data_IF_169303901294
#
_entry.id   IF_169303901294
#
_cell.length_a   1.000
_cell.length_b   1.000
_cell.length_c   1.000
_cell.angle_alpha   90.00
_cell.angle_beta   90.00
_cell.angle_gamma   90.00
#
_symmetry.space_group_name_H-M   'P 1'
#
loop_
_entity.id
_entity.type
_entity.pdbx_description
1 polymer ?
#
# COMPACT_ATOMS: atom_id res chain seq x y z
N UNK A 1 -29.93 -11.64 -9.21
CA UNK A 1 -29.46 -10.42 -8.79
C UNK A 1 -28.62 -10.34 -7.70
N UNK A 2 -27.02 -10.35 -8.20
CA UNK A 2 -25.61 -10.69 -7.23
C UNK A 2 -26.12 -9.68 -6.03
N UNK A 3 -25.78 -9.15 -5.00
CA UNK A 3 -25.75 -8.20 -4.11
C UNK A 3 -24.81 -7.13 -4.35
N UNK A 4 -25.51 -5.90 -4.53
CA UNK A 4 -24.77 -4.96 -4.44
C UNK A 4 -23.73 -4.84 -3.11
N UNK A 5 -22.43 -5.05 -3.63
CA UNK A 5 -21.41 -4.85 -2.41
C UNK A 5 -21.60 -3.39 -2.39
N UNK A 6 -21.92 -3.00 -0.97
CA UNK A 6 -21.72 -1.39 -0.36
C UNK A 6 -20.54 -1.46 0.50
N UNK A 7 -19.72 -1.08 -0.45
CA UNK A 7 -18.15 -0.45 -0.06
C UNK A 7 -17.84 0.16 1.39
N UNK A 8 -18.45 -0.32 2.60
CA UNK A 8 -18.15 0.01 3.61
C UNK A 8 -16.49 0.43 3.15
N UNK A 9 -15.89 0.79 3.31
CA UNK A 9 -14.36 0.68 3.96
C UNK A 9 -14.24 -0.20 5.22
N UNK A 10 -13.89 -1.18 5.13
CA UNK A 10 -13.64 -2.03 6.24
C UNK A 10 -12.90 -1.29 7.07
N UNK A 11 -13.08 -0.34 7.72
CA UNK A 11 -12.18 0.58 8.67
C UNK A 11 -11.65 0.12 10.05
N UNK A 12 -12.05 -1.11 10.81
CA UNK A 12 -12.01 -1.76 11.54
C UNK A 12 -10.80 -2.67 12.28
N UNK A 13 -9.59 -2.83 10.89
CA UNK A 13 -8.41 -3.57 11.28
C UNK A 13 -6.87 -2.33 11.24
N UNK A 14 -7.25 -1.60 10.36
CA UNK A 14 -5.91 -0.56 10.22
C UNK A 14 -6.14 0.64 10.59
N UNK A 15 -4.89 1.05 11.65
CA UNK A 15 -5.47 2.44 12.26
C UNK A 15 -5.62 3.32 11.31
N UNK A 16 -6.54 4.30 11.63
CA UNK A 16 -7.02 5.32 10.82
C UNK A 16 -5.97 6.37 10.80
N UNK A 17 -4.58 7.07 11.58
CA UNK A 17 -3.55 7.13 11.35
C UNK A 17 -2.84 6.97 10.49
N UNK A 18 -2.86 5.57 10.37
CA UNK A 18 -1.63 4.72 9.00
C UNK A 18 -2.62 5.00 7.63
N UNK A 19 -4.04 5.04 7.77
CA UNK A 19 -4.61 5.61 6.72
C UNK A 19 -4.41 7.31 6.13
N UNK A 20 -4.11 7.89 7.22
CA UNK A 20 -4.15 9.31 6.91
C UNK A 20 -2.99 9.12 6.37
N UNK A 21 -1.50 8.68 6.74
CA UNK A 21 -0.55 8.78 6.34
C UNK A 21 0.05 8.73 4.92
N UNK A 22 -0.98 7.61 4.52
CA UNK A 22 -0.74 7.00 3.30
C UNK A 22 -1.68 7.41 2.18
N UNK A 23 -2.57 8.21 2.20
CA UNK A 23 -3.02 9.45 1.81
C UNK A 23 -2.19 10.26 1.99
N UNK A 24 -1.94 11.01 2.63
CA UNK A 24 -1.26 11.77 2.24
C UNK A 24 -0.03 11.64 1.63
N UNK A 25 0.88 10.54 1.77
CA UNK A 25 2.06 10.20 0.93
C UNK A 25 1.47 9.84 -0.39
N UNK A 26 0.59 9.28 -0.97
CA UNK A 26 -0.17 9.18 -2.31
C UNK A 26 -0.23 10.84 -2.75
N UNK A 27 -1.39 11.41 -2.06
CA UNK A 27 -1.53 12.60 -2.37
C UNK A 27 -0.80 13.57 -3.32
N UNK A 28 0.90 13.58 -2.49
CA UNK A 28 2.07 14.27 -3.01
C UNK A 28 2.74 13.19 -4.31
N UNK A 29 1.97 12.19 -3.97
CA UNK A 29 2.75 11.22 -5.31
C UNK A 29 1.96 11.21 -6.86
N UNK A 30 0.75 11.46 -6.55
CA UNK A 30 -0.42 12.08 -8.09
C UNK A 30 -0.63 13.34 -8.08
N UNK A 31 -0.22 14.23 -6.85
CA UNK A 31 -0.66 15.68 -7.27
C UNK A 31 -2.32 15.64 -6.84
N UNK A 32 -3.01 14.62 -6.26
CA UNK A 32 -4.73 14.33 -6.61
C UNK A 32 -4.96 14.71 -4.74
N UNK A 33 -6.21 14.77 -4.76
CA UNK A 33 -7.31 15.13 -3.43
C UNK A 33 -7.41 14.15 -3.06
N UNK A 34 -7.29 13.82 -1.80
CA UNK A 34 -8.09 12.80 -1.53
C UNK A 34 -9.92 12.18 -1.50
N UNK A 35 -10.39 13.33 -2.17
CA UNK A 35 -12.02 12.92 -2.19
C UNK A 35 -11.58 11.98 -3.85
N UNK A 36 -10.40 12.34 -4.42
CA UNK A 36 -10.93 11.09 -5.65
C UNK A 36 -10.14 10.11 -5.27
N UNK A 37 -9.35 9.67 -3.96
CA UNK A 37 -9.42 7.99 -3.68
C UNK A 37 -10.22 7.32 -2.65
N UNK A 38 -10.27 5.87 -3.26
CA UNK A 38 -11.32 5.17 -3.01
C UNK A 38 -10.74 4.21 -2.55
N UNK A 39 -10.64 4.09 -1.34
CA UNK A 39 -10.09 2.89 -0.54
C UNK A 39 -11.07 1.61 -0.44
N UNK A 40 -10.59 0.88 -1.47
CA UNK A 40 -11.76 -0.21 -1.79
C UNK A 40 -10.89 -1.76 -0.86
N UNK A 41 -9.77 -1.72 -0.20
CA UNK A 41 -9.29 -2.77 0.61
C UNK A 41 -8.82 -1.77 1.51
N UNK A 42 -8.93 -2.92 2.94
CA UNK A 42 -7.86 -1.97 3.83
C UNK A 42 -8.01 -3.67 5.65
N UNK A 43 -7.07 -4.17 5.34
CA UNK A 43 -7.13 -5.05 6.15
C UNK A 43 -5.81 -6.03 6.88
N UNK A 44 -5.38 -6.32 7.97
CA UNK A 44 -4.79 -6.84 8.38
C UNK A 44 -4.69 -8.35 7.83
N UNK A 45 -2.57 -8.01 7.48
CA UNK A 45 -2.00 -9.03 6.84
C UNK A 45 -0.96 -9.63 7.29
N UNK A 46 -0.17 -10.86 6.89
CA UNK A 46 0.52 -11.23 7.73
C UNK A 46 1.60 -11.53 6.80
N UNK A 47 2.32 -11.01 6.44
CA UNK A 47 3.86 -10.73 5.70
C UNK A 47 4.43 -12.06 6.41
N UNK A 48 4.91 -13.09 4.59
CA UNK A 48 5.61 -13.74 5.28
C UNK A 48 7.10 -13.33 5.39
N UNK A 49 7.43 -12.29 5.00
CA UNK A 49 8.67 -11.78 4.80
C UNK A 49 8.97 -10.72 5.22
N UNK A 50 10.27 -9.89 5.72
CA UNK A 50 10.30 -8.38 6.26
C UNK A 50 10.26 -7.16 4.90
N UNK A 51 10.05 -7.69 3.55
CA UNK A 51 9.71 -7.12 2.59
C UNK A 51 8.54 -6.33 2.41
N UNK A 52 7.51 -6.67 3.45
CA UNK A 52 5.99 -6.86 3.32
C UNK A 52 5.42 -7.19 2.02
N UNK A 53 6.33 -7.62 1.30
CA UNK A 53 5.48 -8.39 0.00
C UNK A 53 5.91 -7.66 -1.19
N UNK A 54 6.60 -6.58 -0.53
CA UNK A 54 7.81 -5.80 -2.13
C UNK A 54 9.48 -5.81 -1.87
N UNK A 55 9.68 -6.68 -2.43
CA UNK A 55 11.17 -7.05 -1.95
C UNK A 55 12.19 -6.12 -3.46
N UNK A 56 12.83 -5.40 -2.40
CA UNK A 56 13.78 -4.47 -3.29
C UNK A 56 15.05 -5.38 -3.89
N UNK A 57 15.40 -4.99 -5.61
CA UNK A 57 16.36 -5.67 -5.46
C UNK A 57 18.02 -4.91 -4.78
N UNK A 58 18.78 -5.88 -4.14
CA UNK A 58 19.68 -5.71 -3.37
C UNK A 58 19.76 -5.66 -1.97
N UNK A 59 18.40 -5.41 -1.73
CA UNK A 59 18.31 -5.90 0.01
C UNK A 59 17.87 -7.12 0.56
N UNK A 60 18.54 -7.17 1.74
CA UNK A 60 18.36 -8.41 2.30
C UNK A 60 16.88 -8.49 3.85
N UNK A 61 16.24 -9.04 3.18
CA UNK A 61 15.14 -8.65 3.91
C UNK A 61 15.08 -10.53 4.96
N UNK A 62 14.38 -10.17 6.35
CA UNK A 62 14.56 -11.48 7.24
C UNK A 62 13.38 -12.36 6.61
N UNK A 63 13.41 -13.75 6.52
CA UNK A 63 12.10 -14.92 6.44
C UNK A 63 11.23 -14.78 7.91
N UNK A 64 11.32 -13.06 8.53
CA UNK A 64 10.23 -13.04 9.40
C UNK A 64 9.19 -13.22 8.78
N UNK A 65 7.84 -13.96 9.65
CA UNK A 65 6.66 -13.70 9.63
C UNK A 65 6.66 -11.91 10.28
N UNK A 66 5.97 -10.93 9.48
CA UNK A 66 5.89 -9.67 9.82
C UNK A 66 4.67 -9.56 9.92
N UNK A 67 3.35 -8.81 11.32
CA UNK A 67 2.14 -8.57 11.09
C UNK A 67 2.42 -7.68 10.87
N UNK A 68 1.50 -6.79 9.66
CA UNK A 68 1.24 -5.87 9.16
C UNK A 68 -0.54 -5.28 8.26
N UNK A 69 -0.42 -4.51 7.44
CA UNK A 69 -1.72 -4.21 7.15
C UNK A 69 -1.51 -3.99 5.70
N UNK A 70 -2.42 -4.17 4.63
CA UNK A 70 -2.68 -4.28 3.45
C UNK A 70 -4.42 -2.93 3.26
N UNK A 71 -3.70 -2.26 2.44
CA UNK A 71 -4.81 -1.01 2.35
C UNK A 71 -4.45 -1.02 0.84
N UNK A 72 -5.62 -1.19 -0.13
CA UNK A 72 -6.11 -0.98 -1.40
C UNK A 72 -6.52 0.64 -1.87
N UNK A 73 -6.30 1.05 -2.57
CA UNK A 73 -6.61 2.47 -2.88
C UNK A 73 -6.70 2.62 -3.90
N UNK A 74 -8.12 2.85 -4.94
CA UNK A 74 -8.36 3.43 -6.07
C UNK A 74 -8.62 4.44 -6.50
N UNK A 75 -7.79 5.16 -7.31
CA UNK A 75 -8.04 6.35 -7.86
C UNK A 75 -8.25 6.45 -9.69
N UNK A 76 -9.08 7.23 -10.14
CA UNK A 76 -9.28 7.39 -11.53
C UNK A 76 -8.93 6.03 -12.25
N UNK A 77 -9.43 4.34 -11.93
CA UNK A 77 -9.13 3.46 -11.56
C UNK A 77 -7.86 2.84 -12.05
N UNK A 78 -6.49 3.37 -11.25
CA UNK A 78 -5.31 2.60 -11.18
C UNK A 78 -5.61 2.29 -9.58
N UNK A 79 -4.99 1.20 -9.54
CA UNK A 79 -5.14 0.55 -7.89
C UNK A 79 -3.78 1.20 -7.44
N UNK A 80 -3.51 1.05 -6.28
CA UNK A 80 -2.56 1.58 -5.48
C UNK A 80 -2.47 0.86 -4.32
N UNK A 81 -1.53 -0.18 -4.17
CA UNK A 81 -1.30 -1.15 -3.15
C UNK A 81 0.03 -0.76 -2.11
N UNK A 82 -0.70 -0.30 -0.79
CA UNK A 82 0.09 0.09 0.21
C UNK A 82 0.03 -1.14 1.20
N UNK A 83 1.11 -1.37 1.71
CA UNK A 83 1.59 -2.62 2.58
C UNK A 83 2.32 -2.12 4.06
N UNK A 84 1.73 -1.69 4.86
CA UNK A 84 2.72 -1.39 5.76
C UNK A 84 2.59 -2.69 6.78
N UNK A 85 3.46 -2.32 8.05
CA UNK A 85 4.15 -3.33 9.20
C UNK A 85 3.58 -2.88 10.52
N UNK A 86 3.39 -3.57 11.15
CA UNK A 86 2.44 -3.54 12.65
C UNK A 86 3.57 -1.96 13.48
N UNK A 87 5.44 -1.92 13.07
CA UNK A 87 6.12 -1.40 13.36
C UNK A 87 5.63 0.77 12.86
N UNK A 88 4.64 0.46 12.24
CA UNK A 88 3.66 1.83 11.48
C UNK A 88 4.66 2.30 10.11
N UNK A 89 5.84 1.45 9.66
CA UNK A 89 6.41 1.67 8.46
C UNK A 89 5.08 1.00 7.24
N UNK A 90 5.12 1.87 5.91
CA UNK A 90 4.59 1.28 4.96
C UNK A 90 5.18 1.79 3.93
N UNK A 91 4.87 1.14 2.46
CA UNK A 91 5.61 1.10 1.74
C UNK A 91 4.30 1.01 0.63
N UNK A 92 4.83 1.92 -0.35
CA UNK A 92 3.55 1.44 -1.20
C UNK A 92 4.29 0.49 -2.46
N UNK A 93 3.73 -0.89 -2.83
CA UNK A 93 3.66 -1.81 -3.08
C UNK A 93 2.94 -1.53 -5.30
N UNK A 94 3.75 -0.40 -5.76
CA UNK A 94 3.08 -0.37 -7.04
C UNK A 94 3.59 -2.07 -7.80
N UNK A 95 2.78 -2.91 -7.63
CA UNK A 95 2.86 -3.98 -8.13
C UNK A 95 2.28 -3.77 -9.78
N UNK A 96 3.09 -2.88 -10.34
CA UNK A 96 3.40 -2.37 -11.46
C UNK A 96 4.00 -3.91 -12.13
N UNK A 97 3.04 -4.66 -13.37
CA UNK A 97 3.50 -4.61 -14.66
C UNK A 97 4.18 -3.88 -15.49
N UNK A 98 5.13 -2.73 -14.82
CA UNK A 98 6.51 -1.90 -15.21
C UNK A 98 6.99 -3.16 -15.46
N UNK A 99 8.25 -3.36 -16.90
CA UNK A 99 8.87 -3.50 -16.97
C UNK A 99 10.04 -2.19 -16.75
N UNK A 100 10.79 -2.45 -15.43
CA UNK A 100 12.33 -1.88 -15.03
C UNK A 100 12.12 -0.17 -15.56
N UNK A 101 11.07 0.71 -14.49
CA UNK A 101 12.23 2.13 -14.40
C UNK A 101 13.58 1.77 -13.50
N UNK A 102 14.24 2.51 -14.04
CA UNK A 102 15.64 2.58 -14.17
C UNK A 102 15.99 3.18 -12.43
N UNK A 103 16.32 2.72 -11.29
CA UNK A 103 16.30 3.02 -10.15
C UNK A 103 17.10 4.59 -10.65
N UNK A 104 16.40 5.77 -10.45
CA UNK A 104 17.68 7.22 -10.33
C UNK A 104 18.07 6.78 -9.48
N UNK A 105 19.27 6.49 -9.24
CA UNK A 105 20.67 6.60 -8.49
C UNK A 105 20.87 8.32 -8.73
N UNK A 106 20.76 8.75 -7.23
CA UNK A 106 21.55 9.89 -7.19
C UNK A 106 23.16 9.51 -6.80
N UNK A 107 24.48 9.70 -7.33
CA UNK A 107 25.21 10.04 -7.23
C UNK A 107 26.40 9.87 -6.02
N UNK A 108 27.56 8.72 -6.33
CA UNK A 108 28.83 8.72 -6.56
C UNK A 108 29.38 8.21 -7.21
#
# INVERSE_FOLDING_TARGET
>A
MPPTQVLTPVTGEVPLELIDQILSDLEKQTDMSADSFAVIQAQAVVWNDGSLGCPEPGQFYTQATVNGYQVIIEVNNKKYDYHASESGYFILCENLFQPLVPQETPDA
#
